data_IF_591606201075
#
_entry.id   IF_591606201075
#
_cell.length_a   1.000
_cell.length_b   1.000
_cell.length_c   1.000
_cell.angle_alpha   90.00
_cell.angle_beta   90.00
_cell.angle_gamma   90.00
#
_symmetry.space_group_name_H-M   'P 1'
#
loop_
_entity.id
_entity.type
_entity.pdbx_description
1 polymer ?
#
# COMPACT_ATOMS: atom_id res chain seq x y z
N UNK A 1 30.62 -13.15 -67.61
CA UNK A 1 28.75 -12.74 -68.42
C UNK A 1 28.25 -13.08 -66.93
N UNK A 2 28.14 -12.08 -65.71
CA UNK A 2 26.96 -10.97 -66.65
C UNK A 2 25.46 -11.54 -66.50
N UNK A 3 24.79 -11.11 -65.03
CA UNK A 3 23.54 -10.32 -65.19
C UNK A 3 23.22 -10.10 -63.50
N UNK A 4 23.30 -9.05 -63.11
CA UNK A 4 22.34 -8.29 -61.74
C UNK A 4 21.02 -9.25 -61.60
N UNK A 5 20.09 -8.59 -60.73
CA UNK A 5 19.58 -6.93 -60.63
C UNK A 5 19.29 -6.87 -58.88
N UNK A 6 19.81 -5.45 -58.95
CA UNK A 6 18.72 -4.56 -58.42
C UNK A 6 18.99 -4.36 -56.76
N UNK A 7 19.62 -3.47 -56.02
CA UNK A 7 19.37 -2.62 -54.90
C UNK A 7 17.74 -2.06 -54.51
N UNK A 8 17.20 -2.36 -53.25
CA UNK A 8 15.97 -0.49 -53.22
C UNK A 8 16.71 -0.68 -51.75
N UNK A 9 17.24 0.75 -51.34
CA UNK A 9 17.23 1.51 -50.28
C UNK A 9 16.78 1.84 -49.51
N UNK A 10 17.13 2.06 -47.88
CA UNK A 10 16.48 2.54 -46.97
C UNK A 10 17.44 2.86 -45.89
N UNK A 11 17.79 4.06 -45.88
CA UNK A 11 18.85 4.83 -44.89
C UNK A 11 18.72 4.31 -43.38
N UNK A 12 19.60 3.75 -42.42
CA UNK A 12 19.54 4.37 -41.05
C UNK A 12 21.08 5.02 -40.51
N UNK A 13 21.59 6.24 -40.06
CA UNK A 13 22.95 6.77 -39.92
C UNK A 13 22.96 6.50 -38.69
N UNK A 14 24.79 6.77 -39.06
CA UNK A 14 25.89 6.67 -38.28
C UNK A 14 26.08 6.73 -36.23
N UNK A 15 26.72 5.82 -36.46
CA UNK A 15 27.68 5.64 -35.12
C UNK A 15 28.61 6.64 -35.13
N UNK A 16 28.46 7.72 -34.34
CA UNK A 16 29.63 8.54 -33.96
C UNK A 16 30.34 8.07 -33.38
N UNK A 17 31.59 8.27 -33.86
CA UNK A 17 33.48 8.00 -33.47
C UNK A 17 33.49 8.59 -32.01
N UNK A 18 33.64 7.99 -31.14
CA UNK A 18 34.46 8.64 -29.90
C UNK A 18 35.83 7.69 -30.07
N UNK A 19 36.78 8.96 -30.31
CA UNK A 19 38.38 9.06 -30.24
C UNK A 19 38.83 8.35 -29.02
N UNK A 20 39.11 7.62 -29.49
CA UNK A 20 40.77 6.63 -29.03
C UNK A 20 41.72 6.63 -29.58
N UNK A 21 42.54 7.75 -30.17
CA UNK A 21 44.05 7.75 -30.74
C UNK A 21 44.84 6.81 -29.41
N UNK A 22 45.14 5.72 -29.90
CA UNK A 22 46.20 4.48 -29.10
C UNK A 22 47.03 4.67 -30.24
N UNK A 23 48.56 5.25 -30.07
CA UNK A 23 49.55 5.29 -31.03
C UNK A 23 50.34 3.72 -30.85
N UNK A 24 50.02 3.36 -31.81
CA UNK A 24 50.95 2.14 -32.14
C UNK A 24 52.38 2.18 -31.58
N UNK A 25 53.19 1.71 -30.70
CA UNK A 25 54.50 1.24 -31.55
C UNK A 25 54.89 -0.41 -30.63
N UNK A 26 55.32 -1.71 -31.66
CA UNK A 26 55.21 -2.56 -31.52
C UNK A 26 56.60 -3.33 -30.84
N UNK A 27 56.59 -4.54 -30.16
CA UNK A 27 57.70 -5.88 -29.73
C UNK A 27 57.31 -6.82 -29.07
N UNK A 28 57.10 -7.93 -30.32
CA UNK A 28 57.91 -9.02 -30.78
C UNK A 28 58.46 -9.89 -29.38
N UNK A 29 57.71 -11.18 -29.39
CA UNK A 29 58.05 -12.45 -29.85
C UNK A 29 57.61 -13.69 -28.48
N UNK A 30 56.91 -14.21 -29.46
CA UNK A 30 57.79 -16.19 -28.69
C UNK A 30 55.87 -16.36 -27.49
N UNK A 31 55.00 -17.45 -27.98
CA UNK A 31 55.37 -18.50 -28.51
C UNK A 31 53.64 -19.16 -28.20
N UNK A 32 53.79 -20.60 -29.42
CA UNK A 32 52.62 -21.12 -30.12
C UNK A 32 52.56 -21.76 -28.76
N UNK A 33 51.31 -22.29 -28.09
CA UNK A 33 50.61 -23.49 -27.90
C UNK A 33 48.65 -23.49 -28.28
N UNK A 34 48.50 -23.33 -29.09
CA UNK A 34 46.88 -23.39 -29.86
C UNK A 34 46.38 -25.05 -29.62
N UNK A 35 45.23 -24.74 -29.05
CA UNK A 35 43.93 -25.96 -29.07
C UNK A 35 43.56 -26.80 -28.24
N UNK A 36 43.80 -25.80 -26.83
CA UNK A 36 43.20 -26.80 -25.46
C UNK A 36 42.56 -25.94 -25.04
N UNK A 37 42.38 -24.47 -24.96
CA UNK A 37 41.95 -23.79 -23.97
C UNK A 37 40.60 -22.95 -24.47
N UNK A 38 39.93 -23.16 -25.80
CA UNK A 38 38.68 -22.34 -26.23
C UNK A 38 37.48 -22.96 -26.13
N UNK A 39 37.73 -24.97 -25.63
CA UNK A 39 36.48 -25.45 -24.88
C UNK A 39 35.88 -25.33 -23.48
N UNK A 40 37.19 -25.14 -22.66
CA UNK A 40 36.91 -24.28 -21.87
C UNK A 40 36.57 -23.01 -21.43
N UNK A 41 36.80 -22.17 -22.39
CA UNK A 41 36.45 -20.59 -21.97
C UNK A 41 35.22 -20.63 -22.65
N UNK A 42 34.52 -21.29 -23.71
CA UNK A 42 33.25 -21.69 -24.14
C UNK A 42 32.28 -21.68 -23.16
N UNK A 43 32.72 -22.80 -22.55
CA UNK A 43 31.55 -23.42 -21.10
C UNK A 43 31.40 -22.52 -20.12
N UNK A 44 32.70 -22.27 -20.37
CA UNK A 44 32.93 -21.16 -18.73
C UNK A 44 32.61 -19.84 -18.74
N UNK A 45 32.68 -19.49 -19.99
CA UNK A 45 31.55 -17.81 -20.65
C UNK A 45 30.16 -18.23 -21.09
N UNK A 46 29.46 -19.53 -21.35
CA UNK A 46 28.32 -19.67 -21.08
C UNK A 46 27.70 -19.70 -19.74
N UNK A 47 28.29 -20.07 -18.51
CA UNK A 47 28.08 -20.51 -17.60
C UNK A 47 28.28 -19.35 -16.66
N UNK A 48 29.29 -18.33 -16.91
CA UNK A 48 29.48 -16.51 -16.84
C UNK A 48 28.45 -15.77 -17.46
N UNK A 49 27.87 -16.16 -18.67
CA UNK A 49 27.22 -15.00 -19.48
C UNK A 49 25.57 -15.02 -19.10
N UNK A 50 25.28 -16.07 -18.00
CA UNK A 50 24.03 -15.93 -17.09
C UNK A 50 23.79 -15.41 -15.74
N UNK A 51 25.51 -15.42 -15.53
CA UNK A 51 25.41 -15.13 -14.01
C UNK A 51 26.14 -13.45 -13.72
N UNK A 52 27.15 -13.10 -14.64
CA UNK A 52 27.91 -11.80 -14.96
C UNK A 52 26.71 -10.35 -15.13
N UNK A 53 25.22 -10.49 -15.33
CA UNK A 53 24.46 -9.35 -14.69
C UNK A 53 24.42 -9.01 -13.49
N UNK A 54 24.69 -10.46 -12.76
CA UNK A 54 24.65 -9.52 -11.41
C UNK A 54 25.94 -9.06 -10.68
N UNK A 55 26.84 -9.39 -11.06
CA UNK A 55 28.15 -8.88 -10.77
C UNK A 55 28.72 -7.36 -11.13
N UNK A 56 27.94 -6.72 -12.43
CA UNK A 56 28.41 -5.57 -12.80
C UNK A 56 27.60 -4.37 -13.15
N UNK A 57 26.09 -5.07 -12.77
CA UNK A 57 24.92 -4.26 -12.53
C UNK A 57 24.63 -4.27 -10.66
N UNK A 58 25.03 -3.08 -10.58
CA UNK A 58 24.80 -2.68 -8.69
C UNK A 58 23.74 -2.73 -7.84
N UNK A 59 23.23 -4.14 -7.98
CA UNK A 59 22.21 -5.01 -7.30
C UNK A 59 22.08 -5.74 -6.14
N UNK A 60 22.15 -5.18 -5.65
CA UNK A 60 22.38 -6.03 -3.79
C UNK A 60 20.63 -6.16 -3.69
N UNK A 61 20.08 -7.79 -4.06
CA UNK A 61 18.70 -7.99 -3.29
C UNK A 61 18.90 -7.94 -1.50
N UNK A 62 17.38 -7.43 -1.33
CA UNK A 62 16.83 -6.94 -0.30
C UNK A 62 16.32 -8.35 0.41
N UNK A 63 16.61 -9.19 1.10
CA UNK A 63 16.03 -10.29 1.33
C UNK A 63 14.93 -9.92 2.54
N UNK A 64 14.80 -9.17 3.37
CA UNK A 64 13.83 -8.73 4.36
C UNK A 64 12.54 -8.57 3.05
N UNK A 65 12.95 -7.54 1.96
CA UNK A 65 11.96 -6.93 1.38
C UNK A 65 11.33 -8.08 1.04
N UNK A 66 12.23 -8.99 -0.01
CA UNK A 66 11.44 -10.35 -0.86
C UNK A 66 10.94 -11.14 0.16
N UNK A 67 10.88 -11.59 1.45
CA UNK A 67 10.76 -12.33 2.54
C UNK A 67 8.91 -11.53 3.21
N UNK A 68 8.70 -10.50 3.16
CA UNK A 68 7.58 -9.53 3.45
C UNK A 68 6.71 -9.68 2.23
N UNK A 69 7.58 -9.13 1.10
CA UNK A 69 6.61 -9.34 -0.05
C UNK A 69 6.06 -11.21 -0.41
N UNK A 70 6.68 -12.31 -0.53
CA UNK A 70 6.08 -13.06 -0.75
C UNK A 70 5.23 -13.20 0.84
N UNK A 71 5.47 -13.14 1.75
CA UNK A 71 4.50 -13.50 2.86
C UNK A 71 3.18 -12.61 2.95
N UNK A 72 2.96 -11.67 2.07
CA UNK A 72 2.20 -10.94 1.89
C UNK A 72 1.09 -11.21 0.84
N UNK A 73 2.02 -11.72 -0.65
CA UNK A 73 1.14 -12.33 -1.41
C UNK A 73 0.40 -14.16 -0.54
N UNK A 74 1.39 -14.66 0.17
CA UNK A 74 0.69 -15.34 0.91
C UNK A 74 -0.67 -15.45 1.93
N UNK A 75 -0.36 -14.30 2.44
CA UNK A 75 -1.55 -13.67 3.18
C UNK A 75 -3.09 -13.10 2.39
N UNK A 76 -2.57 -12.80 1.02
CA UNK A 76 -3.85 -12.26 -0.28
C UNK A 76 -4.31 -14.00 -0.75
N UNK A 77 -3.80 -14.47 -0.66
CA UNK A 77 -4.26 -16.32 -1.44
C UNK A 77 -4.70 -16.45 -0.21
N UNK A 78 -4.21 -16.51 0.43
CA UNK A 78 -5.38 -17.16 1.80
C UNK A 78 -6.58 -16.19 2.34
N UNK A 79 -6.63 -14.85 2.03
CA UNK A 79 -7.76 -14.23 2.43
C UNK A 79 -8.96 -14.63 1.07
N UNK A 80 -8.39 -14.66 -0.07
CA UNK A 80 -9.26 -15.10 -1.56
C UNK A 80 -9.62 -16.73 -1.09
N UNK A 81 -9.16 -17.36 -1.18
CA UNK A 81 -9.41 -18.56 -0.66
C UNK A 81 -10.15 -19.14 0.51
N UNK A 82 -10.45 -17.99 1.39
CA UNK A 82 -11.17 -17.81 2.61
C UNK A 82 -12.63 -17.27 1.86
N UNK A 83 -12.60 -16.29 1.50
CA UNK A 83 -13.50 -15.29 0.91
C UNK A 83 -14.02 -16.67 -0.18
N UNK A 84 -14.10 -17.25 -0.73
CA UNK A 84 -14.44 -18.09 -1.98
C UNK A 84 -15.71 -19.07 -1.10
N UNK A 85 -15.44 -19.77 0.04
CA UNK A 85 -15.85 -20.37 1.17
C UNK A 85 -16.98 -19.71 2.28
N UNK A 86 -16.77 -18.46 2.21
CA UNK A 86 -17.77 -17.86 3.18
C UNK A 86 -18.54 -17.20 2.12
N UNK A 87 -20.55 -18.16 2.47
CA UNK A 87 -21.36 -17.11 2.41
C UNK A 87 -21.72 -15.57 2.55
N UNK A 88 -22.84 -14.85 1.39
CA UNK A 88 -22.89 -13.74 1.86
C UNK A 88 -23.09 -13.12 3.15
N UNK A 89 -21.94 -12.07 3.15
CA UNK A 89 -21.59 -11.84 4.90
C UNK A 89 -21.44 -10.15 4.26
N UNK A 90 -21.61 -9.48 5.24
CA UNK A 90 -20.69 -7.68 5.33
C UNK A 90 -19.64 -8.00 5.18
N UNK A 91 -18.71 -8.90 6.32
CA UNK A 91 -17.64 -8.81 6.18
C UNK A 91 -16.59 -9.38 4.92
N UNK A 92 -17.19 -10.19 4.12
CA UNK A 92 -16.24 -10.91 3.47
C UNK A 92 -16.92 -9.76 2.05
N UNK A 93 -17.72 -8.83 1.79
CA UNK A 93 -17.67 -7.63 0.86
C UNK A 93 -16.38 -6.82 1.22
N UNK A 94 -16.48 -6.45 2.33
CA UNK A 94 -15.66 -5.26 3.00
C UNK A 94 -13.84 -5.88 2.86
N UNK A 95 -13.50 -6.91 3.16
CA UNK A 95 -12.25 -7.95 2.86
C UNK A 95 -12.44 -8.02 1.63
N UNK A 96 -12.80 -8.28 0.67
CA UNK A 96 -12.96 -8.71 -0.81
C UNK A 96 -12.48 -6.87 -1.79
N UNK A 97 -13.49 -5.89 -1.25
CA UNK A 97 -12.79 -4.86 -1.74
C UNK A 97 -11.48 -4.18 -1.13
N UNK A 98 -11.03 -4.66 -0.15
CA UNK A 98 -9.37 -4.16 0.43
C UNK A 98 -8.30 -4.98 -0.15
N UNK A 99 -8.71 -6.27 -0.45
CA UNK A 99 -7.94 -7.22 -1.13
C UNK A 99 -7.33 -7.06 -2.32
N UNK A 100 -8.73 -6.20 -3.63
CA UNK A 100 -8.16 -6.31 -4.61
C UNK A 100 -7.24 -5.12 -4.69
N UNK A 101 -7.01 -4.31 -4.32
CA UNK A 101 -5.83 -3.36 -4.41
C UNK A 101 -4.90 -3.50 -4.00
N UNK A 102 -4.85 -4.84 -2.66
CA UNK A 102 -3.42 -5.49 -2.28
C UNK A 102 -3.01 -5.90 -2.93
N UNK A 103 -4.07 -6.58 -4.07
CA UNK A 103 -3.37 -7.32 -4.80
C UNK A 103 -2.59 -6.81 -6.51
N UNK A 104 -3.07 -5.61 -6.66
CA UNK A 104 -2.76 -4.96 -7.66
C UNK A 104 -1.45 -4.80 -7.02
N UNK A 105 -1.39 -4.21 -6.07
CA UNK A 105 -0.01 -3.13 -5.00
C UNK A 105 0.74 -4.33 -5.33
N UNK A 106 0.79 -5.80 -4.60
CA UNK A 106 1.57 -7.11 -4.78
C UNK A 106 2.13 -7.40 -5.77
N UNK A 107 1.22 -7.31 -6.84
CA UNK A 107 1.39 -7.29 -8.55
C UNK A 107 2.84 -6.02 -9.07
N UNK A 108 2.84 -5.16 -8.15
CA UNK A 108 3.73 -4.10 -8.66
C UNK A 108 4.75 -4.24 -8.39
N UNK A 109 4.92 -4.06 -6.50
CA UNK A 109 6.01 -4.62 -5.93
C UNK A 109 6.77 -6.07 -6.24
N UNK A 110 6.26 -6.94 -7.32
CA UNK A 110 6.68 -7.87 -7.88
C UNK A 110 7.54 -7.05 -8.93
N UNK A 111 6.68 -6.55 -9.61
CA UNK A 111 7.39 -5.90 -10.80
C UNK A 111 8.42 -4.76 -10.92
N UNK A 112 8.63 -4.17 -10.05
CA UNK A 112 9.57 -3.36 -9.06
C UNK A 112 10.90 -3.82 -8.63
N UNK A 113 10.71 -5.60 -8.12
CA UNK A 113 11.37 -6.36 -7.49
C UNK A 113 12.68 -6.69 -9.08
N UNK A 114 11.66 -7.17 -9.76
CA UNK A 114 12.07 -7.88 -11.25
C UNK A 114 13.38 -6.59 -12.12
N UNK A 115 12.27 -5.37 -12.02
CA UNK A 115 12.76 -4.30 -12.38
C UNK A 115 14.14 -3.52 -11.87
N UNK A 116 13.92 -3.42 -10.68
CA UNK A 116 15.25 -3.23 -10.04
C UNK A 116 16.40 -4.47 -9.95
N UNK A 117 16.43 -5.35 -10.32
CA UNK A 117 17.21 -6.65 -10.96
C UNK A 117 17.73 -6.72 -12.38
N UNK A 118 16.82 -5.59 -13.21
CA UNK A 118 17.04 -5.65 -14.60
C UNK A 118 17.67 -4.36 -15.16
N UNK A 119 17.84 -3.40 -14.39
CA UNK A 119 17.98 -2.03 -14.20
C UNK A 119 18.89 -1.26 -13.37
N UNK A 120 19.77 -0.69 -13.86
CA UNK A 120 20.91 -0.08 -13.48
C UNK A 120 20.71 1.55 -12.80
N UNK A 121 20.00 1.37 -11.85
CA UNK A 121 18.94 2.18 -10.69
C UNK A 121 20.10 2.35 -9.81
N UNK A 122 20.96 1.54 -9.86
CA UNK A 122 21.39 1.06 -8.25
C UNK A 122 20.76 0.92 -6.73
N UNK A 123 21.49 0.37 -6.06
CA UNK A 123 20.51 -0.13 -4.60
C UNK A 123 21.75 0.96 -3.30
N UNK A 124 20.74 0.86 -2.35
CA UNK A 124 21.76 1.14 -1.14
C UNK A 124 21.84 0.59 0.04
N UNK A 125 22.85 0.84 0.65
CA UNK A 125 22.78 -0.24 1.86
C UNK A 125 20.97 -0.18 2.95
N UNK A 126 20.65 -1.52 3.43
CA UNK A 126 19.45 -1.62 4.28
C UNK A 126 19.93 -0.77 5.92
N UNK A 127 19.26 0.41 6.10
CA UNK A 127 19.47 0.64 7.40
C UNK A 127 18.11 0.65 8.44
N UNK A 128 17.84 -0.40 9.22
CA UNK A 128 16.80 -0.23 9.75
C UNK A 128 16.40 0.84 10.58
N UNK A 129 17.32 2.27 11.14
CA UNK A 129 16.60 2.73 11.81
C UNK A 129 15.31 3.95 11.41
N UNK A 130 14.78 4.34 11.99
CA UNK A 130 13.60 5.64 11.14
C UNK A 130 13.96 6.41 10.56
N UNK A 131 13.36 6.71 9.87
CA UNK A 131 14.21 7.92 8.57
C UNK A 131 13.22 8.77 8.52
N UNK A 132 14.03 9.90 9.74
CA UNK A 132 13.04 11.67 9.61
C UNK A 132 13.44 12.35 8.69
N UNK A 133 12.42 12.42 7.96
CA UNK A 133 12.30 12.73 7.07
C UNK A 133 12.61 14.38 7.38
N UNK A 134 13.85 15.03 7.14
CA UNK A 134 13.94 16.94 7.42
C UNK A 134 12.71 17.41 6.51
N UNK A 135 12.20 18.48 6.99
CA UNK A 135 11.70 19.42 6.23
C UNK A 135 12.21 20.51 5.11
N UNK A 136 12.37 20.70 3.66
CA UNK A 136 13.07 21.20 3.09
C UNK A 136 13.13 22.77 3.81
N UNK A 137 14.41 23.76 3.79
CA UNK A 137 14.42 24.90 4.49
C UNK A 137 13.74 26.02 4.06
N UNK A 138 12.04 25.52 3.18
CA UNK A 138 10.93 26.66 2.96
C UNK A 138 9.88 26.25 3.53
N UNK A 139 9.75 24.86 4.29
CA UNK A 139 8.74 24.20 3.98
C UNK A 139 7.65 24.30 5.30
N UNK A 140 6.27 24.67 5.03
CA UNK A 140 5.80 24.47 6.44
C UNK A 140 5.17 23.32 7.27
N UNK A 141 4.83 23.24 7.84
CA UNK A 141 3.78 21.75 8.49
C UNK A 141 2.81 21.36 7.95
N UNK A 142 2.34 22.45 7.19
CA UNK A 142 1.00 22.21 6.18
C UNK A 142 1.12 22.07 5.10
N UNK A 143 2.11 22.24 4.67
CA UNK A 143 2.57 22.04 2.71
C UNK A 143 3.41 20.80 2.70
N UNK A 144 3.47 20.10 3.74
CA UNK A 144 3.89 18.50 3.71
C UNK A 144 3.20 17.41 2.74
N UNK A 145 1.75 17.95 2.71
CA UNK A 145 0.75 17.05 1.36
C UNK A 145 1.11 17.38 0.28
N UNK A 146 1.54 18.37 -0.03
CA UNK A 146 2.36 18.82 -1.78
C UNK A 146 3.09 18.06 -1.86
N UNK A 147 4.19 17.45 -1.18
CA UNK A 147 5.04 16.46 -0.87
C UNK A 147 5.00 15.31 -1.12
N UNK A 148 3.80 14.49 -1.10
CA UNK A 148 3.35 13.35 -0.39
C UNK A 148 3.90 12.25 -1.24
N UNK A 149 4.03 12.70 -2.56
CA UNK A 149 4.73 11.54 -3.64
C UNK A 149 6.02 11.58 -3.42
N UNK A 150 6.92 12.30 -3.29
CA UNK A 150 8.41 12.57 -3.39
C UNK A 150 8.90 12.08 -1.93
N UNK A 151 8.61 12.70 -0.99
CA UNK A 151 8.24 12.20 0.49
C UNK A 151 8.06 10.46 0.71
N UNK A 152 7.39 10.41 0.27
CA UNK A 152 6.75 8.36 -0.03
C UNK A 152 7.82 7.89 -0.71
N UNK A 153 8.23 8.86 -1.77
CA UNK A 153 9.46 7.35 -3.26
C UNK A 153 10.45 7.75 -2.27
N UNK A 154 11.09 8.87 -1.12
CA UNK A 154 12.11 8.07 -0.28
C UNK A 154 12.21 7.53 0.73
N UNK A 155 10.76 7.71 1.43
CA UNK A 155 10.87 6.59 2.40
C UNK A 155 10.52 5.14 1.93
N UNK A 156 10.31 4.55 0.43
CA UNK A 156 10.53 3.48 -0.25
C UNK A 156 11.97 3.06 -0.24
N UNK A 157 12.42 3.99 -0.87
CA UNK A 157 13.65 3.75 -1.15
C UNK A 157 14.78 3.61 -0.05
N UNK A 158 14.49 4.63 1.08
CA UNK A 158 15.19 3.89 2.12
C UNK A 158 14.89 2.08 2.50
N UNK A 159 13.31 2.24 3.06
CA UNK A 159 12.89 0.90 3.32
C UNK A 159 13.05 -0.61 2.74
N UNK A 160 13.30 -0.58 1.20
CA UNK A 160 13.31 -1.04 0.27
C UNK A 160 14.27 -1.00 -0.16
N UNK A 161 15.36 -0.29 -0.11
CA UNK A 161 17.08 0.08 -0.70
C UNK A 161 17.23 0.41 -2.04
N UNK A 162 16.01 0.17 -2.64
CA UNK A 162 15.70 0.76 -4.32
C UNK A 162 15.99 1.87 -4.70
N UNK A 163 16.93 2.50 -5.73
CA UNK A 163 16.60 3.83 -5.97
C UNK A 163 15.81 4.36 -6.85
N UNK A 164 15.34 3.30 -7.31
CA UNK A 164 14.14 3.56 -8.49
C UNK A 164 13.06 4.52 -8.22
N UNK A 165 12.46 4.66 -6.67
CA UNK A 165 11.40 5.15 -6.63
C UNK A 165 11.68 6.42 -6.45
N UNK A 166 12.86 7.13 -6.55
CA UNK A 166 13.14 8.44 -6.39
C UNK A 166 14.13 9.15 -7.84
N UNK A 167 14.50 7.53 -8.64
CA UNK A 167 14.96 8.66 -10.06
C UNK A 167 13.73 7.97 -10.74
N UNK A 168 12.84 7.29 -10.77
CA UNK A 168 11.46 7.72 -11.95
C UNK A 168 10.07 7.63 -10.53
N UNK A 169 9.88 8.82 -11.21
CA UNK A 169 8.32 9.11 -9.81
C UNK A 169 7.52 8.56 -10.30
N UNK A 170 7.11 7.59 -11.48
CA UNK A 170 6.17 7.12 -11.90
C UNK A 170 5.70 5.93 -10.91
N UNK A 171 7.13 4.77 -10.04
CA UNK A 171 7.08 4.59 -9.27
C UNK A 171 6.56 4.58 -7.86
N UNK A 172 7.05 5.81 -7.87
CA UNK A 172 6.39 6.65 -6.35
C UNK A 172 4.60 6.96 -6.56
N UNK A 173 4.49 7.29 -7.59
CA UNK A 173 3.06 7.76 -7.67
C UNK A 173 2.43 6.48 -7.43
N UNK A 174 2.86 5.14 -8.33
CA UNK A 174 1.48 4.24 -8.14
C UNK A 174 1.79 3.54 -6.55
N UNK A 175 3.00 3.21 -6.41
CA UNK A 175 2.54 2.93 -4.83
C UNK A 175 1.88 4.17 -4.02
N UNK A 176 2.23 4.93 -4.04
CA UNK A 176 1.34 6.42 -3.51
C UNK A 176 0.00 6.46 -3.52
N UNK A 177 -0.09 6.30 -4.30
CA UNK A 177 -1.83 5.76 -4.96
C UNK A 177 -2.34 4.72 -4.26
N UNK A 178 -1.84 3.32 -4.71
CA UNK A 178 -2.15 2.20 -3.93
C UNK A 178 -2.74 2.25 -2.82
N UNK A 179 -1.49 2.49 -1.56
CA UNK A 179 -1.25 3.08 -0.62
C UNK A 179 -2.49 3.96 0.60
N UNK A 180 -2.76 4.77 -0.57
CA UNK A 180 -2.92 6.24 -0.23
C UNK A 180 -5.04 5.73 -0.38
N UNK A 181 -5.33 5.20 -1.31
CA UNK A 181 -6.69 4.61 -1.58
C UNK A 181 -6.77 3.39 -0.85
N UNK A 182 -5.61 2.24 -0.22
CA UNK A 182 -6.36 1.58 0.72
C UNK A 182 -6.73 2.50 2.28
N UNK A 183 -6.06 3.39 2.34
CA UNK A 183 -6.11 4.14 3.59
C UNK A 183 -7.33 5.02 3.56
N UNK A 184 -8.03 5.30 2.45
CA UNK A 184 -9.40 6.20 2.48
C UNK A 184 -10.41 5.31 2.23
N UNK A 185 -10.13 3.73 1.54
CA UNK A 185 -11.20 3.16 1.26
C UNK A 185 -11.62 2.25 3.03
N UNK A 186 -10.68 2.22 3.89
CA UNK A 186 -10.85 1.55 4.94
C UNK A 186 -11.53 2.53 5.91
N UNK A 187 -11.10 4.07 5.96
CA UNK A 187 -11.85 5.03 6.48
C UNK A 187 -13.40 4.76 6.34
N UNK A 188 -13.84 4.92 4.97
CA UNK A 188 -15.26 5.13 4.63
C UNK A 188 -16.00 3.49 4.60
N UNK A 189 -15.10 2.88 4.24
CA UNK A 189 -15.62 1.50 4.45
C UNK A 189 -15.88 0.72 5.84
N UNK A 190 -15.40 1.22 7.24
CA UNK A 190 -15.38 0.89 8.23
C UNK A 190 -16.90 1.29 8.89
N UNK A 191 -17.31 2.74 8.61
CA UNK A 191 -18.78 3.36 8.87
C UNK A 191 -19.69 2.38 8.13
N UNK A 192 -19.39 1.82 6.85
CA UNK A 192 -20.55 1.10 6.59
C UNK A 192 -20.36 -0.24 7.09
N UNK A 193 -19.47 -1.01 7.51
CA UNK A 193 -19.58 -2.45 8.50
C UNK A 193 -20.11 -2.15 9.37
N UNK A 194 -19.95 -0.52 10.12
CA UNK A 194 -20.60 -0.42 11.70
C UNK A 194 -22.34 -1.02 11.35
N UNK A 195 -22.68 0.30 10.36
CA UNK A 195 -24.17 0.06 10.12
C UNK A 195 -24.38 -1.76 9.63
N UNK A 196 -24.01 -2.15 8.92
CA UNK A 196 -24.40 -3.91 9.37
C UNK A 196 -24.41 -4.42 10.67
N UNK A 197 -23.34 -4.07 10.99
CA UNK A 197 -22.73 -4.84 12.29
C UNK A 197 -23.96 -4.63 13.52
N UNK A 198 -24.23 -3.64 13.50
CA UNK A 198 -25.49 -3.06 14.62
C UNK A 198 -26.57 -3.28 14.12
N UNK A 199 -26.84 -3.49 12.60
CA UNK A 199 -28.05 -4.00 12.13
C UNK A 199 -28.43 -5.19 12.47
N UNK A 200 -27.09 -6.13 12.63
CA UNK A 200 -27.48 -7.67 13.15
C UNK A 200 -27.36 -7.99 14.44
N UNK A 201 -27.55 -6.74 15.33
CA UNK A 201 -27.88 -7.12 16.40
C UNK A 201 -29.05 -6.80 16.59
N UNK A 202 -29.28 -5.59 16.53
CA UNK A 202 -30.95 -5.03 16.49
C UNK A 202 -32.22 -5.55 15.69
N UNK A 203 -31.74 -6.13 14.39
CA UNK A 203 -32.70 -6.48 13.24
C UNK A 203 -32.03 -7.70 12.33
N UNK A 204 -31.77 -8.85 12.66
CA UNK A 204 -31.03 -9.62 12.74
C UNK A 204 -31.41 -10.35 11.63
N UNK A 205 -33.17 -10.46 11.08
CA UNK A 205 -34.06 -10.93 10.39
C UNK A 205 -33.73 -10.16 8.89
N UNK A 206 -33.17 -9.06 8.73
CA UNK A 206 -33.42 -8.04 7.70
C UNK A 206 -31.98 -7.91 6.89
N UNK A 207 -30.66 -8.83 7.76
CA UNK A 207 -29.93 -8.27 6.81
C UNK A 207 -29.36 -9.49 5.78
N UNK A 208 -30.11 -10.93 5.58
CA UNK A 208 -30.00 -11.46 4.54
C UNK A 208 -30.52 -10.67 3.30
N UNK A 209 -31.50 -9.86 3.34
CA UNK A 209 -32.07 -9.53 1.99
C UNK A 209 -31.63 -8.25 1.31
N UNK A 210 -30.63 -7.35 2.34
CA UNK A 210 -29.97 -6.23 2.21
C UNK A 210 -29.00 -6.59 1.12
N UNK A 211 -29.06 -5.33 0.09
CA UNK A 211 -28.26 -5.40 -1.20
C UNK A 211 -26.39 -5.52 -0.75
N UNK A 212 -26.34 -5.56 -0.26
CA UNK A 212 -24.26 -5.36 0.85
C UNK A 212 -23.40 -5.02 -0.23
N UNK A 213 -23.24 -5.83 -1.79
CA UNK A 213 -22.20 -5.67 -2.28
C UNK A 213 -22.65 -3.98 -2.93
N UNK A 214 -23.70 -4.12 -3.17
CA UNK A 214 -24.43 -2.24 -3.65
C UNK A 214 -23.90 -1.32 -2.95
N UNK A 215 -24.13 -1.73 -1.71
CA UNK A 215 -23.57 -0.15 -0.38
C UNK A 215 -21.78 -0.55 -0.47
N UNK A 216 -21.20 -1.26 -0.54
CA UNK A 216 -19.81 -1.12 -0.36
C UNK A 216 -19.35 -0.52 -1.94
N UNK A 217 -20.39 -0.73 -3.34
CA UNK A 217 -19.33 -0.17 -4.15
C UNK A 217 -19.84 1.37 -4.38
N UNK A 218 -20.96 1.64 -3.73
CA UNK A 218 -21.28 3.00 -3.51
C UNK A 218 -20.34 4.11 -2.62
N UNK A 219 -19.66 3.38 -1.66
CA UNK A 219 -19.06 4.45 -0.98
C UNK A 219 -17.39 3.83 -1.61
N UNK A 220 -17.68 2.83 -2.16
CA UNK A 220 -15.56 3.18 -2.97
C UNK A 220 -15.74 4.33 -3.84
N UNK A 221 -16.63 5.10 -4.24
CA UNK A 221 -16.55 6.14 -5.09
C UNK A 221 -16.05 7.27 -4.21
N UNK A 222 -15.76 7.24 -2.76
CA UNK A 222 -15.39 8.69 -2.18
C UNK A 222 -13.90 8.32 -1.96
N UNK A 223 -13.27 7.16 -1.88
CA UNK A 223 -11.80 6.97 -1.91
C UNK A 223 -11.26 7.18 -3.05
N UNK A 224 -11.82 6.61 -4.03
CA UNK A 224 -11.28 7.34 -5.37
C UNK A 224 -11.37 8.39 -5.61
N UNK A 225 -12.45 9.53 -5.21
CA UNK A 225 -12.38 10.57 -5.49
C UNK A 225 -11.18 11.56 -4.44
N UNK A 226 -10.69 11.09 -3.26
CA UNK A 226 -10.04 11.19 -2.19
C UNK A 226 -8.61 11.05 -2.86
N UNK A 227 -8.11 10.07 -2.93
CA UNK A 227 -6.77 9.41 -3.56
C UNK A 227 -6.63 10.07 -4.78
N UNK A 228 -7.63 10.33 -5.65
CA UNK A 228 -7.87 10.99 -7.11
C UNK A 228 -6.98 12.75 -6.65
N UNK A 229 -7.91 13.16 -5.91
CA UNK A 229 -7.78 14.62 -5.09
C UNK A 229 -6.52 14.81 -4.40
N UNK A 230 -5.81 14.22 -3.74
CA UNK A 230 -4.67 14.08 -3.08
C UNK A 230 -3.18 13.85 -3.81
N UNK A 231 -3.57 12.61 -4.77
CA UNK A 231 -2.75 12.49 -6.02
C UNK A 231 -2.45 13.67 -6.99
N UNK A 232 -3.14 14.16 -7.00
CA UNK A 232 -3.63 15.81 -7.91
C UNK A 232 -2.91 16.59 -7.02
N UNK A 233 -3.09 16.81 -6.15
CA UNK A 233 -2.45 18.20 -5.51
C UNK A 233 -0.89 17.84 -4.66
N UNK A 234 -0.57 16.25 -5.05
CA UNK A 234 1.10 16.47 -5.12
C UNK A 234 2.41 16.21 -6.03
N UNK A 235 1.38 16.44 -7.49
CA UNK A 235 1.92 16.65 -8.76
C UNK A 235 1.92 17.73 -9.46
N UNK A 236 0.48 18.65 -9.21
CA UNK A 236 0.46 19.51 -9.78
C UNK A 236 0.88 21.01 -9.10
N UNK A 237 1.38 22.18 -9.61
CA UNK A 237 1.96 23.21 -8.85
C UNK A 237 0.00 23.70 -9.11
N UNK A 238 -0.61 23.88 -8.15
CA UNK A 238 -1.83 24.48 -7.84
C UNK A 238 -1.84 25.43 -7.14
N UNK A 239 -2.64 26.90 -7.64
CA UNK A 239 -2.80 28.13 -6.84
C UNK A 239 -3.03 27.90 -5.32
N UNK A 240 -2.13 28.85 -4.94
CA UNK A 240 -1.61 28.77 -3.02
C UNK A 240 -3.26 28.64 -2.27
N UNK A 241 -4.50 29.25 -2.87
CA UNK A 241 -6.03 29.91 -2.57
C UNK A 241 -6.75 28.05 -2.97
N UNK A 242 -6.23 27.63 -3.71
CA UNK A 242 -7.27 26.19 -4.24
C UNK A 242 -6.46 25.26 -3.20
N UNK A 243 -5.50 25.07 -2.85
CA UNK A 243 -4.85 24.10 -2.21
C UNK A 243 -4.77 24.21 -0.96
N UNK A 244 -5.20 25.45 -0.31
CA UNK A 244 -5.06 25.65 1.15
C UNK A 244 -7.00 24.69 1.28
N UNK A 245 -7.86 25.46 0.35
CA UNK A 245 -9.26 25.27 0.43
C UNK A 245 -9.65 23.25 0.30
N UNK A 246 -8.88 22.93 -0.91
CA UNK A 246 -8.64 21.37 -1.17
C UNK A 246 -8.20 20.45 0.06
N UNK A 247 -6.85 21.45 0.76
CA UNK A 247 -6.84 20.41 1.87
C UNK A 247 -7.79 20.26 3.19
N UNK A 248 -7.89 21.84 3.48
CA UNK A 248 -9.08 22.33 4.26
C UNK A 248 -10.38 20.76 3.92
N UNK A 249 -10.94 20.57 3.30
CA UNK A 249 -11.62 19.62 2.69
C UNK A 249 -10.90 18.37 2.68
N UNK A 250 -10.21 18.11 2.51
CA UNK A 250 -9.47 16.26 2.71
C UNK A 250 -9.26 16.29 4.23
N UNK A 251 -8.89 17.14 5.27
CA UNK A 251 -8.42 17.35 6.93
C UNK A 251 -10.05 17.30 7.28
N UNK A 252 -10.49 17.69 7.47
CA UNK A 252 -11.83 18.22 7.76
C UNK A 252 -12.86 16.57 7.41
N UNK A 253 -12.88 16.29 6.47
CA UNK A 253 -13.79 15.05 5.74
C UNK A 253 -12.68 14.23 6.65
N UNK A 254 -11.65 13.76 6.88
CA UNK A 254 -10.48 12.93 8.05
C UNK A 254 -11.08 12.61 9.12
N UNK A 255 -11.05 13.79 9.65
CA UNK A 255 -11.76 13.80 11.36
C UNK A 255 -12.90 13.62 11.24
N UNK A 256 -13.44 13.86 10.48
CA UNK A 256 -15.31 13.64 10.79
C UNK A 256 -15.62 12.40 10.01
N UNK A 257 -14.69 11.83 9.30
CA UNK A 257 -15.09 9.90 9.01
C UNK A 257 -14.51 9.54 10.82
N UNK A 258 -13.49 9.58 11.09
CA UNK A 258 -13.22 9.26 12.52
C UNK A 258 -13.75 9.75 13.72
N UNK A 259 -14.12 10.51 13.36
CA UNK A 259 -15.68 11.43 14.23
C UNK A 259 -16.40 10.37 14.24
N UNK A 260 -17.09 10.03 13.04
CA UNK A 260 -18.17 8.96 13.14
C UNK A 260 -17.83 7.53 13.40
N UNK A 261 -16.42 6.66 13.43
CA UNK A 261 -15.80 6.06 13.47
C UNK A 261 -15.93 5.56 14.66
N UNK A 262 -15.48 6.68 15.74
CA UNK A 262 -15.68 6.80 17.17
C UNK A 262 -16.94 7.04 18.24
N UNK A 263 -17.62 7.28 17.33
CA UNK A 263 -19.68 7.77 18.03
C UNK A 263 -19.89 6.02 17.41
N UNK A 264 -19.68 5.65 16.20
CA UNK A 264 -20.50 4.14 15.93
C UNK A 264 -19.40 3.05 17.76
N UNK A 265 -17.97 3.32 17.40
CA UNK A 265 -17.40 2.62 18.41
C UNK A 265 -18.22 2.52 20.06
N UNK A 266 -18.56 3.73 20.58
CA UNK A 266 -19.15 4.26 21.36
C UNK A 266 -21.02 3.60 21.05
N UNK A 267 -21.52 3.92 20.24
CA UNK A 267 -22.73 3.50 20.23
C UNK A 267 -22.94 1.52 20.42
N UNK A 268 -21.70 0.83 20.11
CA UNK A 268 -21.81 -0.27 20.28
C UNK A 268 -21.67 -1.63 21.66
N UNK A 269 -21.27 -0.01 22.31
CA UNK A 269 -21.49 -0.18 23.85
C UNK A 269 -22.79 -0.41 24.08
N UNK A 270 -23.45 0.77 24.15
CA UNK A 270 -24.77 0.33 24.13
C UNK A 270 -25.62 -1.28 23.79
N UNK A 271 -25.14 -1.31 22.12
CA UNK A 271 -25.63 -2.68 21.63
C UNK A 271 -25.22 -4.15 22.70
N UNK A 272 -24.27 -4.01 23.06
CA UNK A 272 -23.74 -5.04 24.33
C UNK A 272 -25.06 -5.31 25.25
N UNK A 273 -25.15 -4.28 25.79
CA UNK A 273 -26.21 -4.21 27.38
C UNK A 273 -27.20 -4.40 26.50
N UNK A 274 -27.69 -3.91 25.41
CA UNK A 274 -29.23 -4.36 24.75
C UNK A 274 -29.82 -5.78 25.41
N UNK A 275 -30.94 -5.89 26.05
CA UNK A 275 -31.50 -7.37 26.54
C UNK A 275 -32.83 -7.31 25.23
N UNK A 276 -33.14 -8.85 24.79
CA UNK A 276 -34.54 -8.09 23.78
C UNK A 276 -34.93 -9.64 24.46
N UNK A 277 -36.01 -9.26 24.80
CA UNK A 277 -36.86 -9.50 25.87
C UNK A 277 -38.05 -10.58 25.50
N UNK A 278 -38.27 -11.01 24.00
CA UNK A 278 -38.65 -12.52 23.18
C UNK A 278 -38.12 -13.30 23.42
N UNK A 279 -37.88 -14.27 24.59
CA UNK A 279 -38.21 -15.45 25.60
C UNK A 279 -38.76 -16.54 25.02
N UNK A 280 -38.79 -16.37 23.16
CA UNK A 280 -39.87 -17.23 22.97
C UNK A 280 -39.36 -17.53 21.59
N UNK A 281 -38.05 -18.57 21.84
CA UNK A 281 -37.68 -19.48 20.43
C UNK A 281 -36.11 -19.85 20.70
N UNK A 282 -35.93 -20.95 20.61
CA UNK A 282 -34.70 -21.57 21.05
C UNK A 282 -33.48 -21.03 19.53
N UNK A 283 -33.67 -20.64 18.28
CA UNK A 283 -33.16 -20.02 17.46
C UNK A 283 -32.89 -19.30 17.62
N UNK A 284 -33.87 -17.74 17.58
CA UNK A 284 -32.99 -15.81 17.47
C UNK A 284 -32.18 -15.55 18.46
N UNK A 285 -31.85 -16.66 19.67
CA UNK A 285 -31.36 -16.10 20.99
C UNK A 285 -29.77 -16.40 20.45
N UNK A 286 -29.29 -17.49 20.32
CA UNK A 286 -28.02 -17.78 18.95
C UNK A 286 -27.52 -16.88 18.15
N UNK A 287 -28.10 -16.75 17.39
CA UNK A 287 -28.42 -15.57 16.31
C UNK A 287 -27.77 -14.08 17.10
N UNK A 288 -28.59 -13.59 18.03
CA UNK A 288 -28.06 -12.34 18.88
C UNK A 288 -26.92 -12.78 19.45
N UNK A 289 -26.31 -13.47 20.15
CA UNK A 289 -25.02 -13.83 20.69
C UNK A 289 -24.00 -13.65 19.85
N UNK A 290 -23.77 -14.38 18.86
CA UNK A 290 -23.46 -14.75 17.80
C UNK A 290 -22.71 -13.59 16.63
N UNK A 291 -23.97 -12.32 16.90
CA UNK A 291 -23.85 -10.97 16.29
C UNK A 291 -22.73 -10.19 17.28
N UNK A 292 -23.66 -10.14 18.51
CA UNK A 292 -22.49 -9.33 19.82
C UNK A 292 -21.40 -9.57 19.38
N UNK A 293 -20.78 -10.73 19.39
CA UNK A 293 -19.47 -11.63 19.35
C UNK A 293 -18.84 -10.95 18.16
N UNK A 294 -19.22 -10.90 17.23
CA UNK A 294 -18.97 -10.83 15.95
C UNK A 294 -18.74 -9.23 16.04
N UNK A 295 -19.72 -8.37 16.46
CA UNK A 295 -19.36 -6.97 16.88
C UNK A 295 -18.21 -6.55 17.80
N UNK A 296 -18.31 -7.43 18.70
CA UNK A 296 -16.96 -7.31 19.69
C UNK A 296 -15.53 -7.23 18.94
N UNK A 297 -15.79 -8.55 18.23
CA UNK A 297 -14.57 -8.85 17.43
C UNK A 297 -14.02 -7.91 16.20
N UNK A 298 -15.05 -7.28 15.57
CA UNK A 298 -15.27 -6.15 14.72
C UNK A 298 -14.78 -4.51 15.77
N UNK A 299 -15.37 -4.26 16.70
CA UNK A 299 -14.70 -2.95 17.67
C UNK A 299 -13.00 -3.31 17.78
N UNK A 300 -12.69 -4.28 18.27
CA UNK A 300 -11.20 -4.78 18.47
C UNK A 300 -10.34 -4.29 16.99
N UNK A 301 -10.91 -5.51 15.73
CA UNK A 301 -10.08 -5.05 14.97
C UNK A 301 -10.04 -3.44 14.06
N UNK A 302 -11.23 -2.69 14.77
CA UNK A 302 -11.49 -1.09 14.14
C UNK A 302 -10.23 -0.63 14.94
N UNK A 303 -10.24 -0.49 16.59
CA UNK A 303 -9.34 -0.34 17.38
C UNK A 303 -8.10 -0.10 16.77
N UNK A 304 -7.98 -1.58 16.30
CA UNK A 304 -6.42 -1.71 15.97
C UNK A 304 -5.75 -1.53 14.51
N UNK A 305 -6.77 -1.70 13.98
CA UNK A 305 -6.33 -1.26 12.46
C UNK A 305 -6.60 0.62 12.06
N UNK A 306 -7.18 0.91 13.04
CA UNK A 306 -7.21 2.50 13.13
C UNK A 306 -6.07 2.96 14.16
N UNK A 307 -5.34 2.93 14.75
CA UNK A 307 -4.54 3.13 15.37
C UNK A 307 -3.40 3.88 14.28
N UNK A 308 -3.41 3.10 13.21
CA UNK A 308 -2.50 3.38 11.62
C UNK A 308 -2.94 4.84 11.51
N UNK A 309 -4.40 5.29 11.62
CA UNK A 309 -4.52 6.15 11.28
C UNK A 309 -4.45 7.58 12.11
N UNK A 310 -3.96 7.59 13.19
CA UNK A 310 -3.77 8.09 14.13
C UNK A 310 -2.62 9.27 14.08
N UNK A 311 -1.66 9.33 12.90
CA UNK A 311 -0.63 10.27 13.29
C UNK A 311 -1.24 11.41 12.04
N UNK A 312 -2.18 10.54 10.96
CA UNK A 312 -2.53 11.84 10.24
C UNK A 312 -3.77 12.28 10.84
N UNK A 313 -4.11 12.11 11.80
CA UNK A 313 -5.30 12.90 12.54
C UNK A 313 -5.19 13.70 13.02
N UNK A 314 -4.08 13.47 13.90
CA UNK A 314 -3.14 14.08 14.59
C UNK A 314 -2.49 15.52 13.96
N UNK A 315 -2.17 15.14 13.05
CA UNK A 315 -1.34 16.62 11.65
C UNK A 315 -2.53 17.06 10.99
N UNK A 316 -3.18 16.33 10.90
CA UNK A 316 -5.08 17.20 10.01
C UNK A 316 -5.48 18.39 11.03
N UNK A 317 -5.78 17.59 12.34
CA UNK A 317 -6.29 18.56 13.62
C UNK A 317 -5.17 19.65 14.03
N UNK A 318 -3.92 19.55 14.27
CA UNK A 318 -2.91 20.87 14.25
C UNK A 318 -3.18 21.49 13.11
N UNK A 319 -2.64 20.97 11.90
CA UNK A 319 -3.36 22.02 10.76
C UNK A 319 -3.97 22.58 10.87
N UNK A 320 -5.25 22.21 10.69
CA UNK A 320 -6.28 22.77 10.64
C UNK A 320 -6.31 23.89 11.95
N UNK A 321 -6.30 23.81 12.98
CA UNK A 321 -6.36 24.24 14.22
C UNK A 321 -5.41 25.73 13.80
N UNK A 322 -3.77 25.37 13.43
CA UNK A 322 -3.16 26.31 12.69
C UNK A 322 -3.79 27.32 12.04
N UNK A 323 -4.77 26.86 10.48
CA UNK A 323 -5.14 27.77 9.56
C UNK A 323 -6.20 28.33 9.83
N UNK A 324 -7.01 27.91 10.74
CA UNK A 324 -7.96 28.30 11.37
C UNK A 324 -8.13 29.59 12.09
N UNK A 325 -6.69 29.46 13.40
CA UNK A 325 -6.35 30.45 14.29
C UNK A 325 -5.43 31.49 13.44
N UNK A 326 -4.83 31.25 12.74
CA UNK A 326 -3.98 32.40 11.62
C UNK A 326 -5.60 32.88 10.89
N UNK A 327 -6.49 32.14 10.17
CA UNK A 327 -7.61 33.12 9.47
C UNK A 327 -8.01 33.91 10.28
N UNK A 328 -8.25 33.76 11.68
CA UNK A 328 -9.48 34.62 12.72
C UNK A 328 -8.31 35.26 13.36
N UNK A 329 -7.16 35.75 13.38
CA UNK A 329 -6.24 36.53 14.40
C UNK A 329 -5.76 36.29 15.71
N UNK A 330 -5.98 34.76 15.85
CA UNK A 330 -5.33 33.85 17.19
C UNK A 330 -4.15 33.27 16.83
N UNK A 331 -3.43 33.79 17.52
CA UNK A 331 -1.69 32.80 17.96
C UNK A 331 -1.94 32.16 19.07
N UNK A 332 -2.48 31.11 18.57
CA UNK A 332 -2.22 29.84 19.12
C UNK A 332 -0.62 29.31 19.15
N UNK A 333 -0.64 28.88 20.69
CA UNK A 333 0.90 27.90 20.80
C UNK A 333 0.79 26.67 20.19
N UNK A 334 0.78 26.31 19.25
CA UNK A 334 0.33 25.30 17.81
C UNK A 334 1.39 24.42 18.33
N UNK A 335 2.23 23.32 18.56
CA UNK A 335 2.86 22.60 18.68
C UNK A 335 3.57 21.86 16.78
N UNK A 336 4.20 22.69 15.93
CA UNK A 336 3.97 22.25 14.90
C UNK A 336 5.13 21.52 14.25
N UNK A 337 5.68 21.32 14.89
CA UNK A 337 7.27 20.62 15.02
C UNK A 337 6.60 19.13 15.04
N UNK A 338 5.97 18.68 16.22
CA UNK A 338 5.27 18.03 16.45
C UNK A 338 4.36 17.32 14.93
N UNK A 339 3.79 18.11 14.67
CA UNK A 339 2.97 17.94 12.92
C UNK A 339 3.84 17.47 12.10
N UNK A 340 4.82 17.93 12.06
CA UNK A 340 5.71 17.93 11.23
C UNK A 340 6.34 16.55 10.59
N UNK A 341 6.45 15.83 12.48
CA UNK A 341 7.40 14.07 12.21
C UNK A 341 5.89 13.24 11.59
N UNK A 342 4.41 14.05 11.94
CA UNK A 342 3.17 12.93 12.08
C UNK A 342 2.93 12.42 10.62
N UNK A 343 3.39 13.41 9.52
CA UNK A 343 2.68 13.26 8.27
C UNK A 343 3.99 11.84 7.68
N UNK A 344 5.04 12.10 7.72
CA UNK A 344 6.10 11.17 7.65
C UNK A 344 5.65 9.64 8.12
N UNK A 345 5.35 9.32 9.25
CA UNK A 345 4.95 8.58 10.20
C UNK A 345 3.39 7.97 9.59
N UNK A 346 2.75 8.89 8.83
CA UNK A 346 1.43 8.32 8.45
C UNK A 346 1.88 7.53 7.22
N UNK A 347 3.03 8.17 6.33
CA UNK A 347 3.16 7.46 5.12
C UNK A 347 3.86 6.50 4.94
N UNK A 348 4.62 6.33 6.26
CA UNK A 348 5.35 5.45 6.43
C UNK A 348 4.59 3.71 6.77
N UNK A 349 3.64 4.34 7.44
CA UNK A 349 2.03 3.19 7.85
C UNK A 349 1.71 2.89 6.57
N UNK A 350 1.80 3.02 5.61
CA UNK A 350 1.50 2.71 4.14
C UNK A 350 2.19 1.55 3.72
N UNK A 351 3.21 1.38 4.81
CA UNK A 351 3.75 -0.17 3.83
C UNK A 351 3.55 -1.54 5.19
N UNK A 352 2.96 -0.85 6.19
CA UNK A 352 2.43 -1.49 7.06
C UNK A 352 1.30 -2.07 7.27
N UNK A 353 0.35 -1.11 6.61
CA UNK A 353 -1.22 -1.46 6.94
C UNK A 353 -1.51 -2.22 5.47
N UNK A 354 -1.51 -2.68 5.33
CA UNK A 354 -1.41 -4.05 4.15
C UNK A 354 -1.54 -5.11 4.74
N UNK A 355 -0.39 -5.55 5.83
CA UNK A 355 -0.27 -6.40 6.64
C UNK A 355 -0.73 -6.50 8.01
N UNK A 356 -1.03 -5.63 8.63
CA UNK A 356 -1.67 -5.35 10.06
C UNK A 356 -3.33 -5.38 9.47
N UNK A 357 -4.07 -5.30 8.11
CA UNK A 357 -4.92 -5.67 7.89
C UNK A 357 -5.33 -6.69 7.32
N UNK A 358 -4.23 -7.57 6.94
CA UNK A 358 -4.80 -8.73 6.33
C UNK A 358 -4.82 -9.66 7.17
N UNK A 359 -3.33 -9.73 8.48
CA UNK A 359 -3.52 -10.50 9.97
C UNK A 359 -4.82 -10.40 11.16
N UNK A 360 -5.16 -8.75 11.01
CA UNK A 360 -6.28 -8.62 11.71
C UNK A 360 -7.13 -8.91 11.36
N UNK A 361 -7.66 -8.96 9.80
CA UNK A 361 -8.39 -9.42 8.90
C UNK A 361 -8.92 -11.06 9.31
N UNK A 362 -7.84 -12.02 9.21
CA UNK A 362 -7.64 -13.14 9.14
C UNK A 362 -8.37 -13.77 10.97
N UNK A 363 -7.84 -12.74 11.57
CA UNK A 363 -7.98 -13.10 13.33
C UNK A 363 -9.10 -12.79 14.12
N UNK A 364 -9.14 -11.63 13.70
CA UNK A 364 -10.67 -11.15 14.37
C UNK A 364 -12.02 -10.42 13.67
N UNK A 365 -11.86 -10.81 12.10
CA UNK A 365 -13.10 -10.74 11.47
C UNK A 365 -13.61 -12.44 11.78
N UNK A 366 -14.58 -12.60 12.60
CA UNK A 366 -14.93 -13.77 12.77
C UNK A 366 -15.78 -15.30 11.58
N UNK A 367 -16.02 -14.28 10.56
CA UNK A 367 -16.06 -15.07 9.07
C UNK A 367 -15.12 -15.71 8.67
N UNK A 368 -14.00 -14.62 8.74
CA UNK A 368 -12.55 -15.48 7.81
C UNK A 368 -12.10 -16.47 9.41
N UNK A 369 -11.47 -15.76 10.74
CA UNK A 369 -11.29 -16.74 12.02
C UNK A 369 -11.79 -18.24 11.99
N UNK A 370 -13.42 -18.29 12.03
CA UNK A 370 -13.25 -19.49 11.83
C UNK A 370 -13.45 -20.57 10.81
N UNK A 371 -13.19 -19.95 9.55
CA UNK A 371 -12.50 -20.69 8.54
C UNK A 371 -11.59 -21.04 8.26
N UNK A 372 -10.71 -19.92 8.97
CA UNK A 372 -8.90 -20.46 9.12
C UNK A 372 -8.42 -21.50 9.86
N UNK A 373 -9.59 -21.22 11.26
CA UNK A 373 -9.42 -22.64 12.05
C UNK A 373 -9.98 -23.80 11.50
N UNK A 374 -10.97 -23.48 10.63
CA UNK A 374 -11.53 -25.30 10.72
C UNK A 374 -10.51 -25.64 8.87
N UNK A 375 -9.65 -24.62 8.34
CA UNK A 375 -9.11 -24.80 7.45
C UNK A 375 -7.79 -25.63 7.87
N UNK A 376 -7.11 -25.05 8.94
CA UNK A 376 -5.75 -25.31 9.75
C UNK A 376 -6.22 -26.59 11.00
N UNK A 377 -7.29 -26.66 11.40
CA UNK A 377 -7.72 -27.55 12.21
C UNK A 377 -8.56 -28.74 12.01
N UNK A 378 -7.96 -30.19 11.70
CA UNK A 378 -9.08 -31.10 11.07
C UNK A 378 -10.09 -31.39 11.92
N UNK A 379 -9.56 -31.82 13.25
CA UNK A 379 -10.68 -31.96 14.21
C UNK A 379 -11.76 -30.79 14.57
N UNK A 380 -11.41 -29.75 13.61
CA UNK A 380 -12.81 -28.94 14.10
C UNK A 380 -13.94 -28.68 12.79
N UNK A 381 -13.56 -29.94 11.77
CA UNK A 381 -14.10 -30.27 10.80
C UNK A 381 -15.39 -31.06 11.14
N UNK A 382 -15.34 -31.33 12.04
CA UNK A 382 -16.67 -33.10 12.61
C UNK A 382 -17.62 -31.92 13.26
N UNK A 383 -17.38 -30.78 14.01
CA UNK A 383 -18.74 -30.26 14.51
C UNK A 383 -19.08 -29.21 14.03
#
# INVERSE_FOLDING_TARGET
MAEEPFDFSGDIPEEVNTLLTDSEEPGLLFNETTTTTMATSTLVNSITSTVVPLLTAGYQPNPFRIGLLAFKCVLIILMFTLSCTIRRDYFKFFVLFLVVPLFIEAGFDIFTEIHASTAIFGTQQFELEYFNLAPTTNDTATDWQKRAVESYGQILQKYTTYQLYTRDQLFSIVSYVAGDFIFWSLLFSTTTVFFYAHKAVVRPEQITYDPIGRSFLKVQILPILFTAIDTLISLFEVPHWVYLSVLFILRITACTVVFIIFTQLFASLFLFCRRKDEMTKTSPYEHVRNSKFRLLLFVLFTLLIHSLTVPYIIWSGLTIAFDVGHLLGFNWYIPLHFASELFPLHLTFFLLRPFVFLVLALFLLNPYRRRFVKFFCPCCRKH
#
